data_IF_851937536994
#
_entry.id   IF_851937536994
#
_cell.length_a   1.000
_cell.length_b   1.000
_cell.length_c   1.000
_cell.angle_alpha   90.00
_cell.angle_beta   90.00
_cell.angle_gamma   90.00
#
_symmetry.space_group_name_H-M   'P 1'
#
loop_
_entity.id
_entity.type
_entity.pdbx_description
1 polymer ?
#
# COMPACT_ATOMS: atom_id res chain seq x y z
N UNK A 1 -13.71 -14.72 0.13
CA UNK A 1 -12.59 -14.20 -0.46
C UNK A 1 -11.72 -13.35 -1.06
N UNK A 2 -12.32 -12.05 -2.30
CA UNK A 2 -11.88 -11.07 -2.75
C UNK A 2 -11.13 -9.85 -1.29
N UNK A 3 -12.58 -9.88 -0.59
CA UNK A 3 -12.06 -8.96 0.60
C UNK A 3 -11.54 -9.32 1.88
N UNK A 4 -10.86 -10.77 1.83
CA UNK A 4 -9.96 -11.66 2.15
C UNK A 4 -8.46 -11.31 1.70
N UNK A 5 -8.31 -11.31 0.38
CA UNK A 5 -7.26 -11.31 -0.23
C UNK A 5 -6.64 -9.62 -0.16
N UNK A 6 -7.82 -8.43 0.11
CA UNK A 6 -7.62 -6.81 0.07
C UNK A 6 -7.42 -6.89 1.30
N UNK A 7 -7.67 -7.51 2.20
CA UNK A 7 -7.02 -7.48 3.58
C UNK A 7 -5.91 -8.00 4.07
N UNK A 8 -5.21 -8.94 3.01
CA UNK A 8 -3.81 -9.22 3.45
C UNK A 8 -2.91 -8.16 2.93
N UNK A 9 -3.40 -7.66 1.08
CA UNK A 9 -2.46 -7.53 0.29
C UNK A 9 -3.41 -5.98 -0.10
N UNK A 10 -2.90 -4.80 0.45
CA UNK A 10 -3.32 -3.79 0.08
C UNK A 10 -2.99 -3.33 -1.39
N UNK A 11 -4.94 -2.85 -2.07
CA UNK A 11 -4.63 -2.93 -3.66
C UNK A 11 -4.14 -3.99 -4.80
N UNK A 12 -4.13 -4.92 -4.24
CA UNK A 12 -3.89 -5.82 -5.03
C UNK A 12 -4.97 -6.70 -6.06
N UNK A 13 -3.82 -6.27 -7.38
CA UNK A 13 -5.06 -6.33 -8.45
C UNK A 13 -6.12 -7.69 -8.62
N UNK A 14 -7.13 -7.35 -8.34
CA UNK A 14 -8.26 -8.84 -8.58
C UNK A 14 -9.35 -8.70 -9.31
N UNK A 15 -9.54 -9.68 -9.71
CA UNK A 15 -10.58 -10.04 -11.08
C UNK A 15 -11.80 -10.85 -10.87
N UNK A 16 -12.54 -10.37 -11.36
CA UNK A 16 -13.87 -11.42 -10.71
C UNK A 16 -14.97 -11.58 -12.30
N UNK A 17 -14.78 -13.02 -12.94
CA UNK A 17 -15.52 -13.44 -13.75
C UNK A 17 -16.91 -13.71 -13.93
N UNK A 18 -18.00 -13.27 -14.03
CA UNK A 18 -19.41 -13.63 -13.51
C UNK A 18 -20.21 -14.04 -14.60
N UNK A 19 -21.05 -14.67 -14.66
CA UNK A 19 -21.99 -14.94 -15.58
C UNK A 19 -23.56 -14.16 -15.27
N UNK A 20 -23.30 -13.64 -14.32
CA UNK A 20 -24.64 -12.95 -13.18
C UNK A 20 -24.06 -11.63 -13.11
N UNK A 21 -24.89 -10.60 -13.78
CA UNK A 21 -24.03 -9.36 -14.15
C UNK A 21 -25.08 -8.29 -12.36
N UNK A 22 -25.96 -8.96 -12.60
CA UNK A 22 -27.52 -7.84 -11.66
C UNK A 22 -26.94 -8.11 -10.11
N UNK A 23 -26.71 -9.69 -9.72
CA UNK A 23 -26.55 -9.89 -8.71
C UNK A 23 -25.03 -9.85 -7.92
N UNK A 24 -24.02 -9.79 -9.19
CA UNK A 24 -22.49 -9.46 -8.63
C UNK A 24 -22.14 -8.14 -8.32
N UNK A 25 -22.94 -7.02 -9.55
CA UNK A 25 -22.86 -5.47 -9.07
C UNK A 25 -23.42 -5.01 -7.82
N UNK A 26 -24.83 -6.07 -7.11
CA UNK A 26 -24.82 -5.81 -6.04
C UNK A 26 -24.50 -6.13 -4.91
N UNK A 27 -24.05 -7.00 -4.68
CA UNK A 27 -22.94 -7.90 -3.75
C UNK A 27 -21.52 -7.37 -3.28
N UNK A 28 -20.89 -6.76 -4.58
CA UNK A 28 -19.12 -6.20 -4.75
C UNK A 28 -19.34 -4.32 -4.08
N UNK A 29 -18.64 -4.53 -3.39
CA UNK A 29 -18.65 -3.21 -2.81
C UNK A 29 -17.50 -2.35 -3.69
N UNK A 30 -16.76 -3.23 -4.91
CA UNK A 30 -15.79 -2.01 -6.09
C UNK A 30 -16.52 -2.96 -7.19
N UNK A 31 -17.42 -2.47 -8.12
CA UNK A 31 -17.72 -2.57 -9.16
C UNK A 31 -16.82 -2.94 -10.31
N UNK A 32 -15.55 -1.94 -10.26
CA UNK A 32 -14.45 -2.00 -11.16
C UNK A 32 -13.85 -3.98 -11.30
N UNK A 33 -13.86 -4.38 -10.02
CA UNK A 33 -13.35 -5.75 -10.10
C UNK A 33 -14.14 -7.04 -10.62
N UNK A 34 -15.61 -6.70 -11.39
CA UNK A 34 -16.66 -7.15 -11.80
C UNK A 34 -16.26 -7.22 -13.60
N UNK A 35 -16.28 -8.45 -14.00
CA UNK A 35 -16.18 -8.56 -15.45
C UNK A 35 -17.24 -9.33 -16.10
N UNK A 36 -18.30 -8.90 -16.75
CA UNK A 36 -19.25 -9.90 -17.33
C UNK A 36 -18.61 -10.93 -18.53
N UNK A 37 -18.53 -12.20 -18.37
CA UNK A 37 -18.17 -13.19 -18.89
C UNK A 37 -18.37 -13.33 -20.70
N UNK A 38 -19.96 -12.78 -20.56
CA UNK A 38 -20.53 -12.37 -22.19
C UNK A 38 -19.51 -11.48 -23.13
N UNK A 39 -19.23 -10.38 -22.23
CA UNK A 39 -19.06 -9.47 -22.59
C UNK A 39 -17.02 -9.35 -22.81
N UNK A 40 -16.47 -10.51 -22.40
CA UNK A 40 -14.93 -10.81 -22.40
C UNK A 40 -14.88 -11.12 -23.94
N UNK A 41 -13.92 -10.10 -24.61
CA UNK A 41 -13.43 -10.36 -26.02
C UNK A 41 -12.13 -11.05 -25.44
N UNK A 42 -11.26 -12.15 -26.08
CA UNK A 42 -9.97 -12.36 -25.85
C UNK A 42 -9.16 -12.68 -27.25
N UNK A 43 -9.98 -11.78 -28.07
CA UNK A 43 -9.37 -11.92 -29.56
C UNK A 43 -9.33 -10.12 -29.82
N UNK A 44 -8.73 -9.98 -30.57
CA UNK A 44 -8.58 -8.11 -31.24
C UNK A 44 -9.90 -7.52 -31.79
N UNK A 45 -10.66 -8.93 -32.22
CA UNK A 45 -11.34 -8.19 -33.54
C UNK A 45 -12.69 -7.40 -33.65
N UNK A 46 -12.88 -6.39 -32.53
CA UNK A 46 -13.56 -5.56 -32.84
C UNK A 46 -13.59 -4.27 -32.20
N UNK A 47 -12.05 -3.84 -32.04
CA UNK A 47 -11.83 -2.19 -32.01
C UNK A 47 -11.60 -2.06 -29.90
N UNK A 48 -11.73 -3.45 -29.29
CA UNK A 48 -12.11 -3.36 -27.78
C UNK A 48 -10.78 -4.02 -27.27
N UNK A 49 -10.06 -3.08 -26.45
CA UNK A 49 -8.98 -4.02 -25.85
C UNK A 49 -9.26 -5.52 -24.96
N UNK A 50 -8.50 -6.35 -25.67
CA UNK A 50 -8.44 -7.67 -25.13
C UNK A 50 -8.65 -7.94 -23.29
N UNK A 51 -9.27 -8.74 -22.82
CA UNK A 51 -9.08 -8.86 -21.62
C UNK A 51 -8.11 -9.30 -21.10
N UNK A 52 -7.54 -9.91 -21.24
CA UNK A 52 -5.78 -10.42 -21.35
C UNK A 52 -5.07 -9.43 -21.49
N UNK A 53 -5.12 -8.15 -22.08
CA UNK A 53 -4.37 -6.97 -22.15
C UNK A 53 -4.76 -6.18 -20.73
N UNK A 54 -5.55 -6.11 -20.84
CA UNK A 54 -6.19 -5.07 -19.90
C UNK A 54 -6.04 -5.73 -18.29
N UNK A 55 -5.71 -7.13 -18.16
CA UNK A 55 -5.47 -7.52 -16.94
C UNK A 55 -4.15 -7.20 -16.54
N UNK A 56 -3.03 -7.53 -17.97
CA UNK A 56 -1.60 -7.10 -17.91
C UNK A 56 -0.88 -5.61 -17.62
N UNK A 57 -2.07 -4.75 -18.26
CA UNK A 57 -2.04 -3.21 -17.83
C UNK A 57 -1.99 -2.88 -16.67
N UNK A 58 -2.82 -4.04 -15.95
CA UNK A 58 -3.34 -3.19 -14.61
C UNK A 58 -2.15 -3.83 -13.20
N UNK A 59 -1.75 -4.89 -13.72
CA UNK A 59 -0.66 -5.38 -13.44
C UNK A 59 0.93 -5.02 -13.67
N UNK A 60 1.08 -4.50 -14.28
CA UNK A 60 1.82 -3.70 -14.86
C UNK A 60 2.35 -2.23 -14.20
N UNK A 61 0.50 -2.02 -14.25
CA UNK A 61 0.29 -0.50 -13.33
C UNK A 61 0.98 -0.51 -12.12
N UNK A 62 0.17 -1.47 -11.16
CA UNK A 62 0.74 -1.97 -9.19
C UNK A 62 2.07 -2.25 -9.46
N UNK A 63 2.76 -2.99 -10.36
CA UNK A 63 4.55 -3.35 -10.25
C UNK A 63 5.04 -1.80 -10.47
N UNK A 64 4.62 -1.02 -11.40
CA UNK A 64 5.68 0.33 -11.74
C UNK A 64 4.91 1.06 -10.65
N UNK A 65 3.62 0.84 -9.91
CA UNK A 65 3.60 1.76 -8.67
C UNK A 65 4.77 1.57 -7.70
N UNK A 66 4.93 0.39 -7.27
CA UNK A 66 5.39 -0.69 -6.42
C UNK A 66 7.38 0.42 -6.72
N UNK A 67 7.81 -0.30 -7.55
CA UNK A 67 9.01 0.36 -7.79
C UNK A 67 9.05 1.64 -8.11
N UNK A 68 7.95 2.94 -8.23
CA UNK A 68 8.24 4.18 -8.52
C UNK A 68 8.21 4.37 -6.97
N UNK A 69 7.61 4.06 -5.98
CA UNK A 69 7.33 4.16 -4.21
C UNK A 69 9.10 3.98 -3.54
N UNK A 70 9.62 2.36 -3.99
CA UNK A 70 10.97 2.05 -3.66
C UNK A 70 12.02 2.92 -4.35
N UNK A 71 11.90 3.37 -5.80
CA UNK A 71 12.72 4.00 -6.17
C UNK A 71 12.64 5.65 -5.08
N UNK A 72 11.39 5.91 -4.92
CA UNK A 72 11.28 7.76 -4.58
C UNK A 72 11.73 7.60 -2.90
N UNK A 73 11.21 6.17 -2.24
CA UNK A 73 11.93 5.85 -0.84
C UNK A 73 13.23 6.12 -0.62
N UNK A 74 13.90 5.85 -1.18
CA UNK A 74 15.47 5.41 -1.75
C UNK A 74 16.04 6.89 -1.29
N UNK A 75 15.58 7.49 -2.63
CA UNK A 75 15.63 9.12 -2.69
C UNK A 75 15.94 9.74 -1.50
N UNK A 76 14.68 9.72 -0.99
CA UNK A 76 14.16 10.24 0.13
C UNK A 76 15.15 9.99 1.61
N UNK A 77 15.68 8.50 1.84
CA UNK A 77 16.54 7.73 2.41
C UNK A 77 17.47 8.51 2.27
N UNK A 78 18.44 8.58 1.00
CA UNK A 78 19.45 9.75 1.21
C UNK A 78 19.08 10.85 1.12
N UNK A 79 18.70 11.78 0.92
CA UNK A 79 18.21 13.07 1.41
C UNK A 79 18.21 13.60 2.90
N UNK A 80 17.30 12.35 3.39
CA UNK A 80 17.75 11.96 5.12
C UNK A 80 19.16 11.87 5.47
N UNK A 81 19.72 11.35 5.02
CA UNK A 81 20.82 10.62 5.35
C UNK A 81 21.98 11.61 5.47
N UNK A 82 22.01 12.95 4.56
CA UNK A 82 22.26 14.01 3.97
C UNK A 82 22.21 15.04 5.00
N UNK A 83 21.17 15.26 5.76
CA UNK A 83 20.65 15.94 6.83
C UNK A 83 19.89 16.77 6.35
N UNK A 84 19.12 17.12 4.87
CA UNK A 84 18.72 17.91 4.09
C UNK A 84 17.30 17.33 3.96
N UNK A 85 16.92 16.47 4.84
CA UNK A 85 15.25 16.32 4.82
C UNK A 85 14.49 17.18 5.64
N UNK A 86 13.40 17.55 5.17
CA UNK A 86 12.17 18.87 6.00
C UNK A 86 11.44 17.69 6.85
N UNK A 87 10.36 18.10 7.28
CA UNK A 87 9.17 17.78 8.13
C UNK A 87 8.37 16.50 6.85
N UNK A 88 8.23 17.25 5.18
CA UNK A 88 7.27 16.77 4.33
C UNK A 88 8.14 15.53 4.24
N UNK A 89 9.29 15.65 4.14
CA UNK A 89 9.78 14.31 3.16
C UNK A 89 10.15 13.59 4.48
N UNK A 90 10.19 13.37 5.38
CA UNK A 90 9.85 12.42 6.65
C UNK A 90 8.57 11.90 6.61
N UNK A 91 7.36 12.94 6.43
CA UNK A 91 6.29 12.75 6.31
C UNK A 91 5.80 11.60 5.22
N UNK A 92 6.21 11.70 3.75
CA UNK A 92 6.64 11.10 2.76
C UNK A 92 7.04 10.03 3.02
N UNK A 93 7.99 9.91 3.28
CA UNK A 93 8.94 8.35 4.08
C UNK A 93 7.90 7.65 4.36
N UNK A 94 7.70 7.77 5.93
CA UNK A 94 6.51 7.04 6.44
C UNK A 94 5.29 6.98 5.40
N UNK A 95 4.56 7.53 4.66
CA UNK A 95 3.53 7.49 3.98
C UNK A 95 4.07 6.10 2.76
N UNK A 96 5.42 6.74 2.20
CA UNK A 96 5.52 5.39 0.96
C UNK A 96 6.41 3.68 1.77
N UNK A 97 6.87 4.05 3.08
CA UNK A 97 7.07 2.30 3.45
C UNK A 97 5.80 1.95 4.03
N UNK A 98 4.94 2.65 4.79
CA UNK A 98 3.58 2.25 4.61
C UNK A 98 2.78 1.39 3.93
N UNK A 99 3.37 2.14 3.16
CA UNK A 99 2.40 1.42 1.82
C UNK A 99 2.89 0.49 1.28
N UNK A 100 4.54 0.24 1.00
CA UNK A 100 5.19 -0.94 0.49
C UNK A 100 5.06 -2.16 1.91
N UNK A 101 5.02 -1.69 2.56
CA UNK A 101 4.74 -2.85 3.97
C UNK A 101 3.33 -3.59 3.64
N UNK A 102 2.24 -2.63 3.41
CA UNK A 102 0.67 -3.19 3.16
C UNK A 102 0.56 -4.04 1.54
N UNK A 103 1.58 -3.54 1.00
CA UNK A 103 1.53 -4.43 -0.26
C UNK A 103 2.08 -5.30 -0.33
N UNK A 104 2.26 -5.87 0.83
CA UNK A 104 3.37 -7.50 0.74
C UNK A 104 2.47 -8.55 1.77
N UNK A 105 2.24 -7.46 3.19
CA UNK A 105 1.49 -7.82 4.37
C UNK A 105 0.88 -6.57 4.99
N UNK A 106 -0.18 -6.48 4.76
CA UNK A 106 -1.47 -5.79 5.57
C UNK A 106 -1.46 -6.03 7.37
N UNK A 107 -1.38 -7.37 7.53
CA UNK A 107 -1.15 -7.48 8.54
C UNK A 107 -0.26 -8.00 9.71
N UNK A 108 1.08 -7.93 9.08
CA UNK A 108 1.73 -7.38 9.55
C UNK A 108 2.90 -5.75 9.47
N UNK A 109 1.62 -5.20 8.77
CA UNK A 109 2.25 -3.71 8.58
C UNK A 109 2.48 -3.00 10.33
N UNK A 110 3.54 -2.32 10.48
CA UNK A 110 3.92 -1.43 11.47
C UNK A 110 2.69 -0.05 11.84
N UNK A 111 1.95 0.11 12.59
CA UNK A 111 1.64 1.46 12.44
C UNK A 111 2.41 2.58 12.12
N UNK A 112 1.39 3.35 11.37
CA UNK A 112 1.88 4.45 11.14
C UNK A 112 2.60 5.34 12.02
N UNK A 113 1.41 5.51 13.02
CA UNK A 113 2.17 6.36 14.48
C UNK A 113 3.08 5.43 15.12
N UNK A 114 3.68 4.82 15.16
CA UNK A 114 4.88 3.98 15.52
C UNK A 114 6.38 4.26 14.94
N UNK A 115 5.77 4.82 13.48
CA UNK A 115 6.94 5.09 12.43
C UNK A 115 7.46 6.68 12.08
N UNK A 116 6.38 7.59 13.48
CA UNK A 116 6.56 9.14 12.86
C UNK A 116 8.11 8.80 14.71
N UNK A 117 8.77 9.73 13.76
CA UNK A 117 10.06 10.39 15.13
C UNK A 117 9.56 10.56 16.13
N UNK A 118 8.55 11.36 16.34
CA UNK A 118 7.87 12.08 17.20
C UNK A 118 7.52 11.36 18.33
N UNK A 119 7.46 9.81 17.93
CA UNK A 119 7.04 8.90 19.08
C UNK A 119 8.51 8.16 19.88
N UNK A 120 9.45 8.08 18.59
CA UNK A 120 10.76 7.68 19.48
C UNK A 120 11.43 8.55 20.56
N UNK A 121 11.06 10.08 20.58
CA UNK A 121 11.51 10.83 20.80
C UNK A 121 10.79 11.12 22.13
N UNK A 122 9.25 10.86 22.24
CA UNK A 122 8.51 10.54 23.55
C UNK A 122 9.26 9.34 24.13
N UNK A 123 9.73 8.42 23.43
CA UNK A 123 9.70 7.34 24.26
C UNK A 123 11.69 7.01 25.04
N UNK A 124 12.18 8.18 24.01
CA UNK A 124 13.55 8.51 24.67
C UNK A 124 13.28 9.27 25.54
N UNK A 125 12.16 10.39 25.55
CA UNK A 125 11.97 11.19 26.86
C UNK A 125 11.43 10.73 27.93
N UNK A 126 10.85 9.48 27.56
CA UNK A 126 10.30 8.52 28.90
C UNK A 126 11.18 7.95 29.75
N UNK A 127 12.43 7.26 28.78
CA UNK A 127 13.47 6.84 29.30
C UNK A 127 14.35 8.00 30.30
N UNK A 128 14.70 8.76 29.46
CA UNK A 128 15.23 9.74 30.51
C UNK A 128 14.76 10.17 31.68
N UNK A 129 13.46 10.65 31.27
CA UNK A 129 12.34 10.54 33.04
C UNK A 129 12.56 9.56 34.11
N UNK A 130 12.78 8.31 33.12
CA UNK A 130 13.06 7.32 34.41
C UNK A 130 14.45 6.84 34.73
N UNK A 131 14.99 7.18 33.98
CA UNK A 131 16.84 7.43 34.31
C UNK A 131 16.95 8.77 35.27
N UNK A 132 16.44 9.49 35.49
CA UNK A 132 16.08 10.86 36.66
C UNK A 132 15.59 10.25 37.95
N UNK A 133 14.57 9.65 37.44
CA UNK A 133 14.09 8.85 38.60
C UNK A 133 14.69 8.08 39.45
N UNK A 134 15.53 7.38 38.92
CA UNK A 134 16.04 6.23 39.34
C UNK A 134 17.72 6.74 39.78
N UNK A 135 18.25 8.17 39.43
CA UNK A 135 19.24 8.68 39.88
C UNK A 135 19.08 9.18 41.22
N UNK A 136 17.78 9.65 41.35
CA UNK A 136 17.39 10.35 42.48
C UNK A 136 17.06 9.53 43.95
N UNK A 137 16.93 7.99 43.68
CA UNK A 137 16.86 7.06 44.46
C UNK A 137 18.51 6.48 44.87
N UNK A 138 19.14 6.61 44.47
CA UNK A 138 20.60 6.31 44.65
C UNK A 138 21.01 7.79 45.58
#
# INVERSE_FOLDING_TARGET
>A
MLKEIQLQKCDFPCFVITSYDDDAVADSDDVNFVYIKKNLHFSSDCGKVPFAQRVKSQIDKYLARIKNAKAELSVLLEKRKSGKANVKDEEHIVELDSFLEKTIDTTGAIPDEMKHLSNMDRLNSLIDKVDQLIGKFE
#
